data_IF_833324561281
#
_entry.id   IF_833324561281
#
_cell.length_a   1.000
_cell.length_b   1.000
_cell.length_c   1.000
_cell.angle_alpha   90.00
_cell.angle_beta   90.00
_cell.angle_gamma   90.00
#
_symmetry.space_group_name_H-M   'P 1'
#
loop_
_entity.id
_entity.type
_entity.pdbx_description
1 polymer ?
#
# COMPACT_ATOMS: atom_id res chain seq x y z
N UNK A 1 -22.74 12.44 8.09
CA UNK A 1 -22.00 13.05 9.12
C UNK A 1 -22.04 11.59 9.56
N UNK A 2 -21.07 10.05 9.86
CA UNK A 2 -20.80 9.05 10.86
C UNK A 2 -21.01 9.24 12.20
N UNK A 3 -21.92 9.19 12.45
CA UNK A 3 -22.02 8.89 14.79
C UNK A 3 -21.86 7.49 14.80
N UNK A 4 -22.12 6.86 14.10
CA UNK A 4 -22.40 4.74 14.47
C UNK A 4 -21.56 4.29 13.22
N UNK A 5 -21.40 3.65 13.54
CA UNK A 5 -20.09 2.24 13.05
C UNK A 5 -20.15 0.79 13.48
N UNK A 6 -20.16 -0.27 13.02
CA UNK A 6 -19.84 -1.45 13.18
C UNK A 6 -19.02 -1.74 12.25
N UNK A 7 -18.01 -2.74 13.33
CA UNK A 7 -16.85 -3.25 12.20
C UNK A 7 -17.29 -4.70 12.54
N UNK A 8 -17.17 -5.83 11.50
CA UNK A 8 -17.07 -6.88 11.43
C UNK A 8 -15.99 -7.59 11.20
N UNK A 9 -15.89 -8.05 11.85
CA UNK A 9 -14.48 -8.61 12.57
C UNK A 9 -12.76 -7.95 13.03
N UNK A 10 -12.47 -7.96 13.91
CA UNK A 10 -11.68 -7.11 14.71
C UNK A 10 -9.86 -7.48 14.54
N UNK A 11 -9.73 -8.04 13.51
CA UNK A 11 -8.06 -7.98 13.40
C UNK A 11 -7.42 -6.96 13.31
N UNK A 12 -6.39 -6.55 12.94
CA UNK A 12 -5.32 -5.77 12.07
C UNK A 12 -6.50 -4.68 11.87
N UNK A 13 -6.42 -4.94 10.73
CA UNK A 13 -7.61 -3.69 9.99
C UNK A 13 -8.99 -3.12 10.71
N UNK A 14 -9.50 -4.07 11.53
CA UNK A 14 -10.59 -3.51 11.52
C UNK A 14 -10.83 -2.65 12.84
N UNK A 15 -10.16 -3.39 13.78
CA UNK A 15 -9.45 -2.76 15.27
C UNK A 15 -8.99 -1.05 14.92
N UNK A 16 -7.58 -1.36 14.09
CA UNK A 16 -7.52 0.37 13.41
C UNK A 16 -8.53 0.98 12.84
N UNK A 17 -9.58 0.82 12.08
CA UNK A 17 -10.57 1.90 11.84
C UNK A 17 -11.24 2.33 12.77
N UNK A 18 -11.82 0.82 13.61
CA UNK A 18 -12.71 1.42 14.70
C UNK A 18 -11.77 2.34 15.76
N UNK A 19 -10.22 1.89 16.34
CA UNK A 19 -9.74 3.05 17.18
C UNK A 19 -9.87 4.53 16.34
N UNK A 20 -9.35 4.23 15.07
CA UNK A 20 -9.50 5.78 14.29
C UNK A 20 -10.65 6.75 14.35
N UNK A 21 -11.87 5.71 14.07
CA UNK A 21 -13.19 6.34 13.77
C UNK A 21 -13.45 7.10 15.39
N UNK A 22 -12.97 6.26 16.16
CA UNK A 22 -13.42 6.81 18.02
C UNK A 22 -13.26 7.91 18.44
N UNK A 23 -11.75 7.78 17.73
CA UNK A 23 -10.74 9.47 18.10
C UNK A 23 -11.78 10.77 17.57
N UNK A 24 -12.79 10.46 16.90
CA UNK A 24 -13.17 11.67 16.31
C UNK A 24 -14.75 11.92 16.88
N UNK A 25 -15.11 10.45 18.23
CA UNK A 25 -16.40 10.18 18.55
C UNK A 25 -17.07 9.90 17.75
N UNK A 26 -17.25 8.85 17.43
CA UNK A 26 -18.01 7.62 16.24
C UNK A 26 -17.84 6.75 17.54
N UNK A 27 -19.78 6.41 17.58
CA UNK A 27 -19.64 5.24 18.57
C UNK A 27 -19.64 3.84 18.09
N UNK A 28 -18.41 3.02 18.09
CA UNK A 28 -18.27 1.70 17.45
C UNK A 28 -18.60 0.70 18.45
N UNK A 29 -19.41 -0.49 17.53
CA UNK A 29 -19.56 -1.55 17.53
C UNK A 29 -18.90 -2.66 17.31
N UNK A 30 -18.29 -3.67 17.80
CA UNK A 30 -17.31 -4.64 17.18
C UNK A 30 -17.79 -5.97 17.60
N UNK A 31 -17.83 -6.62 16.53
CA UNK A 31 -18.09 -7.95 16.10
C UNK A 31 -17.10 -8.92 15.12
N UNK A 32 -16.80 -10.19 15.61
CA UNK A 32 -15.94 -11.00 15.51
C UNK A 32 -16.76 -12.33 16.17
N UNK A 33 -16.18 -13.32 15.14
CA UNK A 33 -16.91 -14.40 15.30
C UNK A 33 -15.66 -15.59 16.49
N UNK A 34 -14.68 -14.75 16.43
CA UNK A 34 -13.70 -14.90 17.74
C UNK A 34 -13.96 -14.00 18.77
N UNK A 35 -14.82 -14.71 20.10
CA UNK A 35 -15.00 -13.43 21.19
C UNK A 35 -13.90 -13.11 21.81
N UNK A 36 -13.04 -13.50 21.94
CA UNK A 36 -11.52 -12.70 22.72
C UNK A 36 -10.84 -11.63 21.55
N UNK A 37 -10.54 -11.92 20.43
CA UNK A 37 -10.33 -10.91 19.61
C UNK A 37 -11.60 -9.45 19.80
N UNK A 38 -12.78 -10.05 20.18
CA UNK A 38 -13.61 -8.50 19.46
C UNK A 38 -13.22 -7.37 21.39
N UNK A 39 -13.29 -8.62 22.55
CA UNK A 39 -12.71 -8.20 23.66
C UNK A 39 -11.60 -7.43 23.67
N UNK A 40 -10.55 -8.24 23.27
CA UNK A 40 -9.27 -7.63 22.97
C UNK A 40 -9.27 -6.23 22.34
N UNK A 41 -9.90 -6.14 21.48
CA UNK A 41 -9.99 -4.64 20.57
C UNK A 41 -10.81 -3.75 21.22
N UNK A 42 -12.01 -4.32 22.74
CA UNK A 42 -12.60 -3.08 23.12
C UNK A 42 -11.67 -2.66 24.04
N UNK A 43 -10.78 -4.02 25.15
CA UNK A 43 -9.89 -3.43 26.06
C UNK A 43 -8.82 -2.39 25.34
N UNK A 44 -8.48 -2.47 23.96
CA UNK A 44 -7.80 -1.09 23.32
C UNK A 44 -8.28 0.18 23.14
N UNK A 45 -9.56 0.37 23.76
CA UNK A 45 -10.16 1.40 23.69
C UNK A 45 -10.93 1.25 22.05
N UNK A 46 -11.29 0.61 21.51
CA UNK A 46 -11.59 0.57 19.75
C UNK A 46 -13.05 0.20 19.78
N UNK A 47 -14.03 0.06 21.05
CA UNK A 47 -15.61 0.46 21.16
C UNK A 47 -15.97 -0.38 21.99
N UNK A 48 -17.55 -0.57 21.61
CA UNK A 48 -18.53 -1.95 22.60
C UNK A 48 -18.51 -3.14 21.90
N UNK A 49 -18.13 -3.87 22.26
CA UNK A 49 -18.28 -5.71 21.74
C UNK A 49 -20.13 -5.83 22.03
N UNK A 50 -20.38 -6.37 20.76
CA UNK A 50 -21.95 -6.62 20.42
C UNK A 50 -22.28 -5.95 19.06
N UNK A 51 -24.13 -6.53 19.15
CA UNK A 51 -24.73 -5.96 17.51
C UNK A 51 -24.66 -4.93 18.19
N UNK A 52 -24.94 -3.47 17.61
CA UNK A 52 -25.96 -2.41 17.98
C UNK A 52 -27.26 -2.97 17.79
N UNK A 53 -28.39 -1.52 18.71
CA UNK A 53 -29.70 -1.93 18.29
C UNK A 53 -30.39 -1.83 17.54
N UNK A 54 -29.60 -0.52 16.85
CA UNK A 54 -30.29 -0.31 15.81
C UNK A 54 -29.77 0.05 14.69
N UNK A 55 -30.11 0.23 13.32
CA UNK A 55 -28.71 -0.15 12.05
C UNK A 55 -28.09 1.36 12.64
N UNK A 56 -26.85 1.10 12.44
CA UNK A 56 -25.66 2.18 12.29
C UNK A 56 -25.64 2.59 10.71
N UNK A 57 -24.74 3.55 10.80
CA UNK A 57 -24.58 4.73 9.33
C UNK A 57 -23.83 4.03 8.52
N UNK A 58 -22.58 3.11 9.29
CA UNK A 58 -21.69 2.48 8.08
C UNK A 58 -21.14 1.32 8.84
N UNK A 59 -21.27 0.05 8.15
CA UNK A 59 -20.64 -1.26 9.14
C UNK A 59 -19.53 -1.35 7.89
N UNK A 60 -18.11 -2.06 8.47
CA UNK A 60 -17.00 -2.09 7.80
C UNK A 60 -16.82 -3.58 8.25
N UNK A 61 -16.59 -4.69 6.76
CA UNK A 61 -16.41 -5.73 6.69
C UNK A 61 -15.42 -6.07 6.61
N UNK A 62 -14.39 -6.26 7.87
CA UNK A 62 -13.15 -6.71 8.17
C UNK A 62 -12.27 -8.11 8.16
N UNK A 63 -13.14 -8.68 6.89
CA UNK A 63 -13.08 -10.59 7.05
C UNK A 63 -12.21 -10.63 6.26
N UNK A 64 -10.95 -11.73 6.03
CA UNK A 64 -10.71 -12.48 4.64
C UNK A 64 -11.69 -12.43 3.63
N UNK A 65 -10.80 -11.88 1.97
CA UNK A 65 -11.61 -12.00 0.62
C UNK A 65 -12.60 -12.73 0.70
N UNK A 66 -12.41 -14.16 1.04
CA UNK A 66 -13.17 -15.48 0.32
C UNK A 66 -14.71 -15.30 1.50
N UNK A 67 -14.75 -14.48 2.47
CA UNK A 67 -15.75 -14.32 3.52
C UNK A 67 -16.30 -13.44 3.31
N UNK A 68 -16.17 -12.48 2.65
CA UNK A 68 -16.77 -10.69 2.25
C UNK A 68 -18.00 -11.18 1.82
N UNK A 69 -18.40 -11.79 0.24
CA UNK A 69 -19.55 -11.66 0.31
C UNK A 69 -20.41 -12.35 1.31
N UNK A 70 -20.56 -13.60 1.59
CA UNK A 70 -21.50 -14.37 2.70
C UNK A 70 -21.41 -13.23 4.15
N UNK A 71 -20.45 -12.91 4.37
CA UNK A 71 -20.58 -12.15 5.88
C UNK A 71 -21.73 -10.77 5.47
N UNK A 72 -20.74 -9.93 4.23
CA UNK A 72 -22.15 -8.83 3.84
C UNK A 72 -23.15 -9.15 3.82
N UNK A 73 -23.26 -9.75 3.37
CA UNK A 73 -25.29 -10.49 2.39
C UNK A 73 -25.31 -11.18 4.40
N UNK A 74 -25.17 -12.04 5.17
CA UNK A 74 -26.11 -11.90 6.53
C UNK A 74 -25.89 -10.65 7.26
N UNK A 75 -25.28 -9.83 6.78
CA UNK A 75 -25.53 -8.64 7.68
C UNK A 75 -26.15 -7.36 7.02
N UNK A 76 -26.25 -7.10 5.96
CA UNK A 76 -27.45 -6.97 5.32
C UNK A 76 -29.09 -7.31 5.41
N UNK A 77 -28.97 -8.80 5.74
CA UNK A 77 -30.70 -9.49 6.02
C UNK A 77 -30.64 -9.10 7.31
N UNK A 78 -30.06 -8.66 8.44
CA UNK A 78 -29.45 -8.25 9.34
C UNK A 78 -30.32 -6.53 9.62
N UNK A 79 -30.04 -5.98 8.96
CA UNK A 79 -30.55 -4.66 8.71
C UNK A 79 -29.37 -4.24 9.10
N UNK A 80 -27.75 -4.67 9.27
CA UNK A 80 -27.06 -4.15 10.27
C UNK A 80 -26.65 -2.72 10.44
N UNK A 81 -26.61 -1.84 9.17
CA UNK A 81 -25.84 -0.66 8.70
C UNK A 81 -26.91 0.03 7.53
N UNK A 82 -27.07 0.93 7.28
CA UNK A 82 -27.84 2.03 6.04
C UNK A 82 -26.43 1.92 4.99
N UNK A 83 -25.15 1.82 5.20
CA UNK A 83 -24.28 1.55 4.09
C UNK A 83 -23.04 0.57 4.52
N UNK A 84 -22.27 0.28 3.61
CA UNK A 84 -21.48 -0.77 3.88
C UNK A 84 -20.23 -0.97 3.12
N UNK A 85 -19.12 -1.23 4.06
CA UNK A 85 -18.12 -1.31 2.93
C UNK A 85 -16.85 -2.70 3.42
N UNK A 86 -16.20 -2.74 2.53
CA UNK A 86 -14.92 -3.97 2.92
C UNK A 86 -13.60 -3.07 3.06
N UNK A 87 -12.81 -4.49 3.96
CA UNK A 87 -11.16 -3.78 3.58
C UNK A 87 -10.37 -4.84 2.70
N UNK A 88 -10.93 -5.68 2.13
CA UNK A 88 -10.58 -6.74 1.32
C UNK A 88 -9.44 -6.08 0.66
N UNK A 89 -8.46 -6.68 0.80
CA UNK A 89 -6.85 -6.76 -0.64
C UNK A 89 -7.41 -6.68 -2.04
N UNK A 90 -8.18 -7.54 -1.93
CA UNK A 90 -9.05 -8.21 -3.80
C UNK A 90 -10.40 -7.87 -4.14
N UNK A 91 -10.65 -6.94 -4.83
CA UNK A 91 -11.82 -6.19 -5.20
C UNK A 91 -12.68 -7.17 -6.45
N UNK A 92 -12.29 -7.79 -7.46
CA UNK A 92 -12.97 -8.17 -8.10
C UNK A 92 -13.80 -9.79 -8.05
N UNK A 93 -13.06 -11.04 -7.32
CA UNK A 93 -13.53 -11.98 -6.59
C UNK A 93 -14.54 -11.58 -5.35
N UNK A 94 -14.40 -10.96 -4.74
CA UNK A 94 -15.58 -10.37 -3.21
C UNK A 94 -16.47 -9.65 -4.05
N UNK A 95 -16.37 -8.90 -5.23
CA UNK A 95 -17.37 -7.79 -5.78
C UNK A 95 -17.71 -8.74 -6.20
N UNK A 96 -18.07 -9.80 -7.06
CA UNK A 96 -18.62 -10.76 -7.80
C UNK A 96 -19.26 -11.79 -7.26
N UNK A 97 -19.01 -12.44 -6.28
CA UNK A 97 -19.64 -13.23 -4.99
C UNK A 97 -20.71 -11.92 -4.30
N UNK A 98 -20.29 -10.38 -4.13
CA UNK A 98 -21.34 -9.94 -3.66
C UNK A 98 -22.20 -9.36 -4.05
N UNK A 99 -22.32 -9.06 -5.62
CA UNK A 99 -23.06 -8.72 -6.63
C UNK A 99 -23.97 -10.00 -6.71
N UNK A 100 -23.73 -11.49 -6.11
CA UNK A 100 -24.41 -12.51 -7.04
C UNK A 100 -24.95 -12.79 -5.52
N UNK A 101 -24.74 -12.51 -4.16
CA UNK A 101 -25.37 -12.72 -2.99
C UNK A 101 -25.83 -11.90 -2.36
N UNK A 102 -25.68 -10.15 -2.35
CA UNK A 102 -26.18 -9.17 -1.55
C UNK A 102 -27.68 -8.86 -2.04
N UNK A 103 -28.29 -8.72 -1.07
CA UNK A 103 -29.74 -8.31 -1.15
C UNK A 103 -30.21 -6.96 -1.46
N UNK A 104 -29.15 -6.18 -1.32
CA UNK A 104 -28.91 -4.80 -2.01
C UNK A 104 -27.65 -4.05 -2.57
N UNK A 105 -27.19 -4.06 -3.75
CA UNK A 105 -25.49 -3.55 -4.20
C UNK A 105 -25.34 -2.31 -4.34
N UNK A 106 -26.70 -1.78 -3.96
CA UNK A 106 -26.52 -0.03 -3.80
C UNK A 106 -26.50 0.15 -2.77
N UNK A 107 -25.81 -0.33 -1.40
CA UNK A 107 -26.15 -0.05 0.29
C UNK A 107 -24.35 -0.61 0.43
N UNK A 108 -23.85 -0.90 -1.15
CA UNK A 108 -21.91 -1.71 -0.54
C UNK A 108 -21.31 -1.02 -1.35
N UNK A 109 -19.64 -0.65 -1.07
CA UNK A 109 -18.54 -0.28 -1.83
C UNK A 109 -17.90 -0.61 -1.51
N UNK A 110 -16.33 -1.35 -2.39
CA UNK A 110 -15.48 -2.37 -2.14
C UNK A 110 -14.49 -1.10 -1.63
N UNK A 111 -13.58 -1.42 -0.64
CA UNK A 111 -12.39 -0.93 -0.27
C UNK A 111 -11.04 -1.38 -0.11
N UNK A 112 -10.37 -0.76 0.03
CA UNK A 112 -9.26 -1.31 0.63
C UNK A 112 -8.08 -0.94 0.87
N UNK A 113 -7.80 -0.47 2.20
CA UNK A 113 -6.61 -0.14 2.75
C UNK A 113 -5.05 -0.01 2.05
N UNK A 114 -4.33 0.43 1.45
CA UNK A 114 -2.88 -0.15 1.32
C UNK A 114 -2.07 0.22 2.58
N UNK A 115 -2.35 -0.78 3.73
CA UNK A 115 -1.59 -0.64 5.18
C UNK A 115 -1.84 -1.99 5.21
N UNK A 116 -0.86 -1.90 6.30
CA UNK A 116 -0.97 -3.47 6.96
C UNK A 116 0.56 -3.47 7.44
N UNK A 117 0.90 -4.53 8.18
CA UNK A 117 2.09 -4.76 8.97
C UNK A 117 1.98 -6.46 8.75
N UNK A 118 3.03 -6.86 9.37
CA UNK A 118 3.30 -8.40 9.51
C UNK A 118 2.84 -9.13 10.51
N UNK A 119 2.59 -8.25 11.67
CA UNK A 119 1.59 -8.87 12.46
C UNK A 119 0.25 -8.73 12.53
N UNK A 120 -0.55 -9.90 12.73
CA UNK A 120 -2.20 -9.68 12.58
C UNK A 120 -2.47 -9.53 13.91
N UNK A 121 -3.98 -9.76 13.80
CA UNK A 121 -4.77 -9.43 15.62
C UNK A 121 -5.11 -8.52 16.21
N UNK A 122 -6.10 -8.08 16.75
CA UNK A 122 -5.79 -6.89 17.53
C UNK A 122 -5.13 -5.69 18.31
N UNK A 123 -3.85 -6.48 18.66
CA UNK A 123 -2.95 -5.81 19.55
C UNK A 123 -1.73 -5.18 18.97
N UNK A 124 -1.83 -6.16 17.37
CA UNK A 124 -1.55 -4.97 16.19
C UNK A 124 -1.99 -3.58 16.07
N UNK A 125 -2.86 -3.19 16.26
CA UNK A 125 -3.67 -2.35 15.43
C UNK A 125 -3.54 -0.89 16.32
N UNK A 126 -3.73 -0.34 15.41
CA UNK A 126 -2.77 1.47 15.30
C UNK A 126 -3.83 2.16 15.07
N UNK A 127 -4.68 3.24 15.27
CA UNK A 127 -5.44 4.62 15.06
C UNK A 127 -4.90 5.03 13.97
N UNK A 128 -3.64 5.59 14.04
CA UNK A 128 -2.82 5.88 12.95
C UNK A 128 -2.21 5.04 12.06
N UNK A 129 -2.81 3.93 11.58
CA UNK A 129 -2.32 3.01 10.59
C UNK A 129 -2.40 3.52 9.47
N UNK A 130 -3.17 4.14 8.99
CA UNK A 130 -4.04 4.81 7.74
C UNK A 130 -3.56 5.79 7.59
N UNK A 131 -2.87 7.00 8.11
CA UNK A 131 -2.17 8.18 7.86
C UNK A 131 -1.42 8.12 7.00
N UNK A 132 -1.97 9.21 6.01
CA UNK A 132 -1.37 9.48 4.57
C UNK A 132 -1.26 8.32 3.83
N UNK A 133 -2.17 7.06 4.26
CA UNK A 133 -1.77 5.97 3.09
C UNK A 133 -3.32 6.13 2.24
N UNK A 134 -2.85 6.19 1.06
CA UNK A 134 -3.83 5.26 0.36
C UNK A 134 -4.53 4.30 -0.06
N UNK A 135 -6.19 4.85 0.30
CA UNK A 135 -7.30 3.44 0.38
C UNK A 135 -8.21 3.98 -0.77
N UNK A 136 -8.02 2.60 -1.16
CA UNK A 136 -8.59 2.40 -2.90
C UNK A 136 -10.63 2.35 -2.14
N UNK A 137 -11.34 3.25 -3.27
CA UNK A 137 -12.56 2.37 -3.40
C UNK A 137 -12.91 1.78 -4.75
N UNK A 138 -13.56 0.91 -4.63
CA UNK A 138 -14.26 0.34 -5.98
C UNK A 138 -15.95 0.73 -6.49
N UNK A 139 -16.09 2.12 -6.54
CA UNK A 139 -17.44 1.77 -6.90
C UNK A 139 -18.30 1.43 -8.14
N UNK A 140 -19.49 0.96 -8.02
CA UNK A 140 -20.01 0.39 -8.82
C UNK A 140 -21.50 0.80 -9.73
N UNK A 141 -21.94 0.76 -10.81
CA UNK A 141 -22.70 1.76 -11.02
C UNK A 141 -24.18 1.31 -10.55
N UNK A 142 -24.25 0.53 -9.40
CA UNK A 142 -25.53 0.41 -8.37
C UNK A 142 -24.73 1.10 -7.37
N UNK A 143 -23.97 1.23 -6.73
CA UNK A 143 -23.21 1.76 -5.63
C UNK A 143 -24.11 3.53 -5.66
N UNK A 144 -24.79 3.54 -4.94
CA UNK A 144 -25.92 5.12 -4.34
C UNK A 144 -24.45 6.12 -3.68
N UNK A 145 -25.10 7.18 -4.24
CA UNK A 145 -24.26 8.51 -3.75
C UNK A 145 -23.91 8.28 -2.28
N UNK A 146 -24.90 8.43 -1.39
CA UNK A 146 -24.75 8.36 0.30
C UNK A 146 -24.01 7.45 0.48
N UNK A 147 -23.63 6.01 0.08
CA UNK A 147 -22.69 4.50 0.24
C UNK A 147 -21.52 5.26 0.10
N UNK A 148 -21.46 6.44 -0.80
CA UNK A 148 -19.67 6.73 -1.39
C UNK A 148 -19.88 7.23 -0.73
N UNK A 149 -20.19 8.26 -0.26
CA UNK A 149 -19.86 10.04 0.75
C UNK A 149 -19.61 9.13 1.89
N UNK A 150 -19.81 8.23 2.39
CA UNK A 150 -19.92 7.86 3.92
C UNK A 150 -19.20 6.99 4.10
N UNK A 151 -18.50 6.51 2.49
CA UNK A 151 -16.58 5.64 2.67
C UNK A 151 -15.75 6.94 2.29
N UNK A 152 -15.94 7.89 1.60
CA UNK A 152 -15.13 8.82 1.62
C UNK A 152 -14.97 9.14 3.24
N UNK A 153 -16.13 9.81 4.02
CA UNK A 153 -15.77 10.48 5.51
C UNK A 153 -15.50 9.57 6.35
N UNK A 154 -15.49 7.95 6.11
CA UNK A 154 -14.48 7.00 7.07
C UNK A 154 -13.28 7.39 6.46
N UNK A 155 -12.87 7.20 5.36
CA UNK A 155 -11.63 7.68 4.93
C UNK A 155 -10.43 8.52 5.19
N UNK A 156 -11.53 9.78 4.96
CA UNK A 156 -10.91 11.18 6.26
C UNK A 156 -10.76 10.99 7.47
N UNK A 157 -11.60 9.89 8.10
CA UNK A 157 -11.63 9.73 9.73
C UNK A 157 -10.20 9.14 10.29
N UNK A 158 -10.05 8.00 9.62
CA UNK A 158 -8.81 7.50 9.19
C UNK A 158 -7.72 8.03 8.72
N UNK A 159 -7.29 9.42 8.24
CA UNK A 159 -6.32 10.38 7.97
C UNK A 159 -5.92 9.75 6.60
N UNK A 160 -6.45 8.72 5.62
CA UNK A 160 -5.61 8.11 4.61
C UNK A 160 -6.25 9.27 3.83
N UNK A 161 -5.99 8.76 2.28
CA UNK A 161 -5.97 9.23 0.65
C UNK A 161 -6.99 8.36 0.07
N UNK A 162 -8.20 8.93 -0.36
CA UNK A 162 -9.04 7.97 -1.08
C UNK A 162 -8.63 8.11 -2.43
N UNK A 163 -8.47 6.79 -3.37
CA UNK A 163 -8.05 6.88 -4.62
C UNK A 163 -9.45 6.09 -5.25
N UNK A 164 -10.66 6.06 -6.57
CA UNK A 164 -11.04 5.98 -6.70
C UNK A 164 -11.12 4.81 -7.88
N UNK A 165 -11.14 3.71 -8.19
CA UNK A 165 -10.50 2.90 -9.78
C UNK A 165 -11.68 1.76 -9.84
N UNK A 166 -11.34 1.44 -10.76
CA UNK A 166 -12.40 0.01 -10.64
C UNK A 166 -11.71 -1.24 -10.74
N UNK A 167 -12.60 -2.44 -9.84
CA UNK A 167 -12.08 -3.59 -9.22
C UNK A 167 -10.91 -4.41 -10.63
N UNK A 168 -10.92 -4.29 -11.54
CA UNK A 168 -10.08 -5.25 -12.30
C UNK A 168 -8.98 -4.41 -12.27
N UNK A 169 -8.73 -3.08 -12.53
CA UNK A 169 -7.85 -2.29 -12.39
C UNK A 169 -6.96 -2.14 -11.22
N UNK A 170 -7.61 -2.58 -9.90
CA UNK A 170 -7.40 -2.37 -8.90
C UNK A 170 -6.65 -3.84 -8.70
N UNK A 171 -7.09 -4.90 -8.61
CA UNK A 171 -6.73 -6.42 -8.59
C UNK A 171 -5.65 -6.47 -9.65
N UNK A 172 -5.11 -6.11 -10.98
CA UNK A 172 -4.30 -5.75 -11.93
C UNK A 172 -3.07 -5.00 -11.19
N UNK A 173 -3.42 -3.74 -10.43
CA UNK A 173 -2.49 -3.55 -9.75
C UNK A 173 -1.31 -3.92 -8.90
N UNK A 174 -2.60 -4.42 -7.73
CA UNK A 174 -1.77 -5.04 -6.35
C UNK A 174 -1.16 -6.42 -6.82
N UNK A 175 -1.89 -7.07 -8.16
CA UNK A 175 -1.25 -8.35 -8.26
C UNK A 175 0.51 -8.35 -8.40
N UNK A 176 1.34 -6.90 -9.15
CA UNK A 176 2.27 -6.38 -9.83
C UNK A 176 2.79 -5.65 -8.22
N UNK A 177 2.38 -4.95 -7.56
CA UNK A 177 2.82 -3.56 -6.41
C UNK A 177 3.06 -4.77 -5.02
N UNK A 178 1.77 -5.70 -4.91
CA UNK A 178 1.84 -6.20 -3.66
C UNK A 178 1.95 -8.07 -3.53
N UNK A 179 1.50 -8.38 -4.53
CA UNK A 179 0.84 -9.81 -4.34
C UNK A 179 2.13 -10.84 -5.07
N UNK A 180 3.07 -10.47 -6.15
CA UNK A 180 4.20 -10.73 -6.59
C UNK A 180 5.39 -10.71 -6.18
N UNK A 181 5.83 -9.41 -5.23
CA UNK A 181 6.40 -9.07 -4.14
C UNK A 181 6.32 -9.59 -3.16
N UNK A 182 5.45 -10.37 -2.37
CA UNK A 182 5.34 -11.35 -1.37
C UNK A 182 5.72 -12.65 -1.46
N UNK A 183 5.35 -13.24 -2.72
CA UNK A 183 5.54 -14.94 -3.32
C UNK A 183 7.22 -14.66 -3.53
N UNK A 184 7.54 -13.65 -4.37
CA UNK A 184 9.18 -14.01 -4.37
C UNK A 184 9.95 -13.46 -3.30
N UNK A 185 9.54 -12.66 -2.26
CA UNK A 185 9.86 -12.70 -1.10
C UNK A 185 10.24 -14.15 -0.16
N UNK A 186 8.42 -14.76 -0.53
CA UNK A 186 8.27 -15.92 -0.09
C UNK A 186 9.65 -17.01 -0.56
N UNK A 187 9.84 -16.76 -1.70
CA UNK A 187 10.54 -17.69 -2.35
C UNK A 187 11.99 -18.09 -2.39
N UNK A 188 12.41 -16.51 -2.15
CA UNK A 188 13.51 -16.74 -1.59
C UNK A 188 13.79 -16.64 0.65
N UNK A 189 12.80 -16.44 0.91
CA UNK A 189 12.96 -16.64 2.25
C UNK A 189 13.05 -18.57 2.69
N UNK A 190 12.41 -19.36 1.77
CA UNK A 190 12.28 -20.31 1.26
C UNK A 190 13.68 -21.06 1.07
N UNK A 191 14.49 -20.19 0.79
CA UNK A 191 16.19 -21.04 0.25
C UNK A 191 16.82 -20.80 1.30
N UNK A 192 16.35 -20.15 2.56
CA UNK A 192 17.24 -20.26 3.97
C UNK A 192 16.53 -21.21 4.55
N UNK A 193 16.09 -22.27 4.37
CA UNK A 193 15.74 -23.45 5.56
C UNK A 193 17.21 -24.34 5.37
N UNK A 194 17.27 -24.51 3.82
CA UNK A 194 18.82 -25.54 3.57
C UNK A 194 20.11 -24.70 3.97
N UNK A 195 19.99 -23.36 4.22
CA UNK A 195 21.34 -22.29 3.86
C UNK A 195 22.27 -23.11 5.28
N UNK A 196 23.63 -22.86 5.06
CA UNK A 196 24.69 -23.12 5.75
C UNK A 196 24.47 -22.30 6.91
N UNK A 197 25.01 -22.41 8.60
CA UNK A 197 25.19 -21.56 9.91
C UNK A 197 26.02 -20.06 8.61
N UNK A 198 27.19 -20.47 8.16
CA UNK A 198 28.21 -19.33 7.85
C UNK A 198 27.30 -18.21 6.85
N UNK A 199 25.90 -18.77 5.86
CA UNK A 199 25.25 -17.76 5.26
C UNK A 199 24.44 -16.94 6.04
N UNK A 200 24.08 -17.72 7.16
CA UNK A 200 23.03 -16.62 7.93
C UNK A 200 24.45 -15.32 8.96
N UNK A 201 25.38 -15.57 8.93
CA UNK A 201 26.21 -14.62 9.58
C UNK A 201 26.43 -13.68 8.80
N UNK A 202 26.29 -14.40 7.19
CA UNK A 202 26.51 -12.95 6.15
C UNK A 202 25.03 -12.34 5.60
N UNK A 203 24.11 -12.72 6.60
CA UNK A 203 23.21 -12.04 5.92
C UNK A 203 22.74 -10.36 6.24
N UNK A 204 23.27 -9.66 5.61
CA UNK A 204 22.99 -8.16 5.59
C UNK A 204 22.04 -7.57 5.19
N UNK A 205 21.54 -6.12 5.52
CA UNK A 205 19.97 -5.54 5.29
C UNK A 205 19.37 -5.67 4.44
N UNK A 206 20.44 -6.02 2.81
CA UNK A 206 19.40 -6.24 1.96
C UNK A 206 18.32 -7.86 1.63
N UNK A 207 19.07 -8.87 2.30
CA UNK A 207 19.04 -9.84 2.81
C UNK A 207 17.34 -9.84 3.53
N UNK A 208 17.24 -9.22 4.31
CA UNK A 208 16.41 -9.09 5.68
C UNK A 208 15.32 -8.16 4.66
N UNK A 209 15.43 -7.09 3.96
CA UNK A 209 14.35 -5.95 3.36
C UNK A 209 14.03 -6.65 2.22
N UNK A 210 14.78 -7.70 1.83
CA UNK A 210 13.89 -8.96 0.30
C UNK A 210 12.99 -9.90 1.24
N UNK A 211 13.30 -10.38 2.64
CA UNK A 211 12.40 -10.90 2.44
C UNK A 211 11.62 -10.80 3.65
N UNK A 212 11.25 -9.98 4.41
CA UNK A 212 10.38 -9.01 5.20
C UNK A 212 9.21 -9.28 5.24
N UNK A 213 8.32 -9.05 4.18
CA UNK A 213 7.29 -9.13 3.91
C UNK A 213 6.94 -11.04 3.17
N UNK A 214 7.73 -11.72 3.59
CA UNK A 214 7.51 -13.42 4.01
C UNK A 214 6.80 -13.44 4.93
N UNK A 215 7.34 -12.62 5.85
CA UNK A 215 6.37 -13.40 7.58
C UNK A 215 4.98 -12.61 7.77
N UNK A 216 3.98 -12.49 6.78
CA UNK A 216 2.72 -12.70 7.05
C UNK A 216 2.28 -13.79 7.13
N UNK A 217 1.06 -13.94 7.45
CA UNK A 217 0.17 -15.14 8.01
C UNK A 217 -0.20 -15.90 6.42
N UNK A 218 0.34 -16.81 6.73
CA UNK A 218 0.78 -18.25 5.17
C UNK A 218 -1.12 -18.04 5.06
N UNK A 219 -2.43 -18.15 5.80
CA UNK A 219 -3.45 -18.70 5.80
C UNK A 219 -4.19 -17.35 4.99
N UNK A 220 -4.25 -16.66 5.51
CA UNK A 220 -4.46 -14.98 4.69
C UNK A 220 -3.70 -15.19 3.51
N UNK A 221 -2.90 -14.91 3.18
CA UNK A 221 -1.34 -14.88 2.16
C UNK A 221 -2.20 -15.97 0.76
N UNK A 222 -2.74 -17.09 1.30
CA UNK A 222 -3.10 -17.78 0.60
C UNK A 222 -4.56 -17.94 -0.25
N UNK A 223 -5.14 -17.48 1.01
CA UNK A 223 -6.72 -16.72 0.06
C UNK A 223 -6.69 -15.48 -1.02
N UNK A 224 -5.51 -15.00 -0.51
CA UNK A 224 -5.36 -13.55 -1.60
C UNK A 224 -4.97 -14.13 -2.77
N UNK A 225 -4.02 -15.39 -2.69
CA UNK A 225 -3.40 -15.82 -3.98
C UNK A 225 -4.24 -16.00 -4.88
N UNK A 226 -5.28 -16.87 -3.98
CA UNK A 226 -6.28 -17.51 -5.22
C UNK A 226 -7.45 -16.73 -5.59
N UNK A 227 -7.82 -15.64 -4.58
CA UNK A 227 -9.17 -14.82 -5.17
C UNK A 227 -7.77 -14.34 -5.78
N UNK A 228 -7.17 -13.55 -6.04
CA UNK A 228 -6.10 -12.59 -7.09
C UNK A 228 -5.49 -13.43 -8.02
N UNK A 229 -5.62 -14.71 -8.29
CA UNK A 229 -4.80 -15.85 -9.42
C UNK A 229 -4.61 -15.09 -11.01
N UNK A 230 -5.57 -14.87 -11.43
CA UNK A 230 -5.61 -14.53 -12.52
C UNK A 230 -4.42 -13.54 -13.10
N UNK A 231 -4.53 -12.33 -12.62
CA UNK A 231 -3.89 -11.19 -12.68
C UNK A 231 -2.37 -11.77 -12.28
N UNK A 232 -2.29 -12.46 -11.31
CA UNK A 232 -1.05 -12.30 -10.62
C UNK A 232 -0.13 -13.51 -11.36
N UNK A 233 -0.94 -14.19 -12.25
CA UNK A 233 -0.03 -15.45 -13.03
C UNK A 233 0.67 -14.82 -14.01
N UNK A 234 -0.43 -13.70 -14.94
CA UNK A 234 0.58 -12.88 -15.49
C UNK A 234 2.01 -12.53 -15.09
N UNK A 235 1.90 -11.76 -13.72
CA UNK A 235 3.44 -11.22 -13.38
C UNK A 235 4.21 -12.21 -13.17
N UNK A 236 3.79 -13.36 -12.64
CA UNK A 236 4.51 -14.27 -12.32
C UNK A 236 5.58 -15.12 -13.47
N UNK A 237 4.68 -15.16 -14.73
CA UNK A 237 5.21 -15.91 -15.79
C UNK A 237 6.22 -14.83 -16.33
N UNK A 238 6.10 -13.17 -16.46
CA UNK A 238 7.26 -12.46 -16.87
C UNK A 238 8.27 -12.50 -15.76
N UNK A 239 7.99 -12.46 -14.59
CA UNK A 239 8.83 -12.95 -13.83
C UNK A 239 10.21 -14.48 -13.88
N UNK A 240 9.05 -15.34 -14.21
CA UNK A 240 9.73 -16.85 -14.56
C UNK A 240 10.53 -16.51 -16.18
N UNK A 241 10.45 -15.51 -17.08
CA UNK A 241 10.84 -15.74 -18.08
C UNK A 241 12.24 -14.76 -17.86
N UNK A 242 12.10 -13.85 -17.58
CA UNK A 242 13.15 -13.53 -17.17
C UNK A 242 14.39 -13.94 -16.10
N UNK A 243 14.03 -14.21 -14.89
CA UNK A 243 14.51 -15.58 -14.37
C UNK A 243 15.47 -16.98 -15.03
N UNK A 244 14.86 -17.71 -15.87
CA UNK A 244 15.03 -18.43 -16.97
C UNK A 244 16.37 -17.55 -17.70
N UNK A 245 15.94 -16.80 -18.42
CA UNK A 245 16.99 -15.93 -19.24
C UNK A 245 18.14 -15.92 -18.03
N UNK A 246 18.35 -15.15 -16.90
CA UNK A 246 19.20 -14.96 -15.91
C UNK A 246 19.99 -16.54 -15.73
N UNK A 247 19.43 -17.61 -15.42
CA UNK A 247 19.59 -18.57 -14.77
C UNK A 247 20.59 -19.47 -16.38
N UNK A 248 20.14 -19.08 -17.48
CA UNK A 248 20.94 -20.04 -19.16
C UNK A 248 21.72 -19.10 -18.97
N UNK A 249 21.81 -17.65 -18.76
CA UNK A 249 23.27 -16.76 -18.92
C UNK A 249 24.14 -17.17 -17.85
N UNK A 250 23.78 -16.96 -16.97
CA UNK A 250 24.87 -17.57 -15.64
C UNK A 250 25.65 -19.15 -15.71
N UNK A 251 24.91 -20.09 -16.93
CA UNK A 251 25.11 -21.16 -16.35
C UNK A 251 26.21 -21.33 -17.81
N UNK A 252 26.31 -20.68 -18.55
CA UNK A 252 27.33 -20.21 -19.61
C UNK A 252 28.56 -19.46 -19.22
N UNK A 253 27.65 -18.41 -18.58
CA UNK A 253 28.98 -17.74 -18.24
C UNK A 253 30.13 -18.20 -16.82
N UNK A 254 29.39 -19.17 -16.17
CA UNK A 254 29.89 -20.35 -14.76
C UNK A 254 31.32 -21.02 -15.72
N UNK A 255 31.24 -21.43 -17.15
CA UNK A 255 31.91 -22.19 -17.56
C UNK A 255 32.89 -21.56 -19.00
N UNK A 256 33.05 -20.29 -19.12
CA UNK A 256 33.41 -19.64 -20.03
C UNK A 256 35.03 -19.32 -19.36
N UNK A 257 35.61 -18.95 -20.04
CA UNK A 257 37.07 -18.29 -19.42
C UNK A 257 37.16 -16.81 -20.01
N UNK A 258 37.74 -16.11 -19.01
CA UNK A 258 38.38 -15.07 -19.10
C UNK A 258 38.36 -14.48 -20.89
N UNK A 259 36.87 -13.42 -20.89
CA UNK A 259 36.90 -12.49 -21.76
C UNK A 259 36.21 -13.29 -22.94
N UNK A 260 35.53 -14.52 -23.29
CA UNK A 260 34.14 -14.96 -23.23
C UNK A 260 32.94 -14.59 -22.26
N UNK A 261 31.90 -14.57 -23.35
CA UNK A 261 30.19 -14.49 -22.34
C UNK A 261 30.03 -13.21 -22.44
N UNK A 262 30.08 -12.31 -23.62
CA UNK A 262 30.08 -10.73 -23.55
C UNK A 262 28.71 -10.58 -23.88
N UNK A 263 28.10 -11.60 -24.49
CA UNK A 263 26.52 -11.88 -24.94
C UNK A 263 25.81 -12.05 -23.79
N UNK A 264 26.11 -12.85 -22.72
CA UNK A 264 25.61 -13.43 -21.73
C UNK A 264 25.42 -12.04 -20.47
N UNK A 265 27.07 -11.67 -20.34
CA UNK A 265 26.84 -10.69 -19.18
C UNK A 265 26.32 -9.18 -20.01
N UNK A 266 25.77 -9.03 -21.44
CA UNK A 266 24.79 -8.36 -21.63
C UNK A 266 23.93 -8.44 -21.54
N UNK A 267 22.85 -9.56 -21.45
CA UNK A 267 21.67 -10.18 -21.31
C UNK A 267 21.57 -9.39 -19.37
N UNK A 268 22.30 -10.06 -18.74
CA UNK A 268 22.44 -9.85 -17.62
C UNK A 268 22.40 -8.74 -17.07
N UNK A 269 23.43 -7.58 -17.82
CA UNK A 269 23.03 -5.87 -17.33
C UNK A 269 21.65 -6.09 -17.85
N UNK A 270 20.92 -5.83 -19.39
CA UNK A 270 19.86 -5.44 -19.95
C UNK A 270 18.93 -5.62 -18.47
N UNK A 271 18.80 -6.73 -17.89
CA UNK A 271 17.22 -6.43 -17.04
C UNK A 271 17.78 -6.11 -15.58
N UNK A 272 18.86 -5.95 -15.22
CA UNK A 272 19.42 -4.93 -14.29
C UNK A 272 19.08 -3.69 -14.93
N UNK A 273 19.04 -3.50 -15.32
CA UNK A 273 19.18 -1.88 -16.40
C UNK A 273 17.60 -1.43 -16.25
N UNK A 274 17.34 -2.58 -16.96
CA UNK A 274 15.80 -2.38 -16.18
C UNK A 274 15.01 -2.49 -15.40
N UNK A 275 15.51 -3.00 -14.47
CA UNK A 275 15.67 -3.15 -13.01
C UNK A 275 15.51 -1.65 -12.20
N UNK A 276 16.87 -0.86 -12.30
CA UNK A 276 17.01 0.48 -12.33
C UNK A 276 15.78 1.31 -12.60
N UNK A 277 15.23 1.10 -14.18
CA UNK A 277 14.31 2.04 -14.38
C UNK A 277 13.07 1.46 -13.94
N UNK A 278 12.70 0.92 -13.89
CA UNK A 278 11.53 0.64 -13.41
C UNK A 278 11.68 1.20 -11.69
N UNK A 279 12.39 1.10 -10.90
CA UNK A 279 12.90 1.50 -9.37
C UNK A 279 12.87 2.90 -9.76
N UNK A 280 12.70 3.87 -10.78
CA UNK A 280 12.86 5.43 -11.21
C UNK A 280 11.69 5.75 -11.27
N UNK A 281 10.73 4.35 -11.82
CA UNK A 281 9.44 4.73 -12.04
C UNK A 281 8.24 5.16 -10.63
N UNK A 282 9.39 4.31 -9.52
CA UNK A 282 8.13 4.23 -7.94
C UNK A 282 8.88 5.52 -7.52
N UNK A 283 9.99 6.12 -7.44
CA UNK A 283 10.71 7.27 -7.40
C UNK A 283 9.50 8.68 -7.76
N UNK A 284 9.71 8.49 -8.65
CA UNK A 284 8.86 9.86 -9.69
C UNK A 284 7.26 9.90 -9.30
N UNK A 285 6.13 8.41 -8.63
CA UNK A 285 5.06 9.11 -8.33
C UNK A 285 5.11 8.60 -7.28
N UNK A 286 5.50 8.82 -6.10
CA UNK A 286 5.13 8.77 -4.82
C UNK A 286 3.27 8.64 -4.41
N UNK A 287 2.81 7.32 -3.34
CA UNK A 287 1.59 7.25 -2.91
C UNK A 287 0.86 8.55 -2.17
N UNK A 288 -0.04 9.11 -3.10
CA UNK A 288 -0.33 10.85 -2.53
C UNK A 288 0.63 11.82 -1.87
N UNK A 289 1.58 11.56 -3.09
CA UNK A 289 2.80 12.63 -2.58
C UNK A 289 2.76 13.81 -3.50
N UNK A 290 3.42 14.91 -2.64
CA UNK A 290 3.89 15.99 -3.77
C UNK A 290 5.19 16.10 -3.98
N UNK A 291 5.57 16.62 -5.20
CA UNK A 291 7.16 16.17 -5.34
C UNK A 291 7.65 17.95 -4.86
N UNK A 292 9.06 17.62 -4.23
CA UNK A 292 8.81 19.09 -3.62
C UNK A 292 10.68 19.45 -4.37
N UNK A 293 10.58 21.28 -4.34
CA UNK A 293 12.25 21.24 -4.93
C UNK A 293 12.52 21.70 -3.71
N UNK A 294 14.10 22.17 -3.69
CA UNK A 294 14.82 23.19 -2.99
C UNK A 294 15.67 23.13 -3.44
N UNK A 295 15.99 24.43 -3.51
CA UNK A 295 17.40 25.40 -4.14
C UNK A 295 17.87 25.32 -2.76
N UNK A 296 19.29 24.93 -2.91
CA UNK A 296 20.33 24.75 -2.18
C UNK A 296 21.36 25.54 -2.63
N UNK A 297 21.87 26.40 -1.91
CA UNK A 297 23.47 27.59 -1.67
C UNK A 297 24.49 26.35 -2.28
N UNK A 298 25.61 26.88 -3.00
CA UNK A 298 27.18 26.33 -3.47
C UNK A 298 28.34 26.70 -1.88
N UNK A 299 27.56 26.32 -0.74
CA UNK A 299 28.11 26.37 0.74
C UNK A 299 28.78 24.88 1.38
N UNK A 300 29.78 24.85 1.58
CA UNK A 300 29.99 23.74 2.43
C UNK A 300 29.70 23.04 3.64
N UNK A 301 28.58 21.66 3.62
CA UNK A 301 27.63 21.28 4.57
C UNK A 301 26.31 21.51 4.04
N UNK A 302 25.48 22.37 3.10
CA UNK A 302 24.41 22.99 3.41
C UNK A 302 23.56 21.47 2.51
N UNK A 303 24.13 21.17 1.52
CA UNK A 303 23.22 19.92 1.57
C UNK A 303 23.01 19.09 2.44
N UNK A 304 24.01 18.75 3.55
CA UNK A 304 24.12 17.52 4.46
C UNK A 304 22.94 18.03 5.52
N UNK A 305 23.14 19.70 5.73
CA UNK A 305 22.09 20.18 6.71
C UNK A 305 20.99 19.97 6.38
N UNK A 306 20.54 20.50 4.50
CA UNK A 306 19.02 19.87 3.99
C UNK A 306 18.80 18.59 4.40
N UNK A 307 19.34 17.40 3.94
CA UNK A 307 19.26 15.78 4.01
C UNK A 307 18.94 15.57 5.49
N UNK A 308 19.78 16.17 6.87
CA UNK A 308 19.52 15.93 7.89
C UNK A 308 18.45 16.42 8.25
N UNK A 309 17.46 17.63 7.94
CA UNK A 309 16.51 18.41 8.23
C UNK A 309 15.19 16.96 7.90
N UNK A 310 15.52 16.73 6.31
CA UNK A 310 14.55 15.97 5.83
C UNK A 310 14.60 14.33 6.35
N UNK A 311 15.50 13.88 6.63
CA UNK A 311 15.66 12.79 7.65
C UNK A 311 14.35 12.65 8.74
N UNK A 312 14.68 14.05 9.50
CA UNK A 312 13.39 14.30 10.68
C UNK A 312 12.04 14.24 10.37
N UNK A 313 11.76 14.37 9.24
CA UNK A 313 10.80 14.64 8.44
C UNK A 313 10.15 13.08 7.85
N UNK A 314 11.45 12.07 7.89
CA UNK A 314 10.87 11.01 7.33
C UNK A 314 11.16 10.71 6.03
N UNK A 315 11.86 11.45 5.54
CA UNK A 315 12.51 11.55 4.12
C UNK A 315 14.00 11.70 4.12
N UNK A 316 14.45 9.76 3.64
CA UNK A 316 15.45 9.39 3.26
C UNK A 316 16.52 10.25 2.21
N UNK A 317 18.10 9.99 2.83
CA UNK A 317 19.05 10.39 1.18
C UNK A 317 18.32 9.74 0.35
N UNK A 318 18.46 8.52 0.04
CA UNK A 318 18.12 7.83 -0.93
C UNK A 318 16.75 8.23 -1.40
N UNK A 319 16.10 9.15 -1.19
CA UNK A 319 14.79 9.74 -1.53
C UNK A 319 14.88 10.73 -2.25
N UNK A 320 16.18 11.75 -2.22
CA UNK A 320 16.11 12.78 -2.45
C UNK A 320 17.41 12.56 -3.82
N UNK A 321 16.78 13.31 -4.84
CA UNK A 321 18.01 14.33 -6.59
C UNK A 321 17.85 14.80 -5.82
N UNK A 322 19.55 15.17 -6.12
CA UNK A 322 20.01 16.32 -6.45
C UNK A 322 21.10 16.81 -7.45
N UNK A 323 20.81 18.01 -8.38
CA UNK A 323 21.31 18.29 -9.79
C UNK A 323 21.69 19.28 -9.81
N UNK A 324 22.61 19.82 -10.92
CA UNK A 324 22.96 20.96 -11.03
C UNK A 324 22.37 21.74 -12.13
N UNK A 325 21.69 22.95 -12.20
CA UNK A 325 21.54 23.81 -13.35
C UNK A 325 22.26 24.48 -13.34
N UNK A 326 23.24 24.71 -13.77
CA UNK A 326 24.05 25.78 -14.54
C UNK A 326 24.92 25.93 -12.88
N UNK A 327 24.88 26.87 -11.86
CA UNK A 327 25.16 27.14 -10.88
C UNK A 327 24.64 27.46 -9.39
N UNK A 328 23.12 26.83 -9.66
CA UNK A 328 22.71 26.20 -8.60
C UNK A 328 21.85 25.05 -8.38
N UNK A 329 22.34 24.32 -7.30
CA UNK A 329 22.18 22.82 -6.67
C UNK A 329 21.04 23.06 -6.18
N UNK A 330 19.77 21.64 -6.87
CA UNK A 330 18.61 21.41 -7.06
C UNK A 330 18.55 20.10 -6.06
N UNK A 331 17.77 20.33 -4.88
CA UNK A 331 17.16 18.99 -4.34
C UNK A 331 15.75 18.60 -4.37
N UNK A 332 15.55 17.64 -4.98
CA UNK A 332 14.26 16.71 -5.58
C UNK A 332 14.03 15.73 -4.96
N UNK A 333 12.71 15.58 -3.66
CA UNK A 333 12.19 14.59 -3.23
C UNK A 333 10.83 14.72 -3.27
N UNK A 334 9.99 13.02 -2.96
CA UNK A 334 8.65 13.03 -2.19
C UNK A 334 8.33 13.48 -0.79
N UNK A 335 7.26 13.98 -0.76
CA UNK A 335 6.40 13.86 0.73
C UNK A 335 5.29 13.70 0.52
N UNK A 336 4.81 12.80 2.00
CA UNK A 336 3.35 12.92 1.74
C UNK A 336 2.88 13.72 1.17
N UNK A 337 1.54 13.77 0.79
CA UNK A 337 0.69 15.54 0.31
C UNK A 337 0.17 16.24 2.09
N UNK A 338 0.31 15.42 3.12
CA UNK A 338 -0.36 15.69 4.52
C UNK A 338 0.90 16.53 5.00
N UNK A 339 2.12 16.04 4.45
CA UNK A 339 3.46 16.61 4.86
C UNK A 339 3.97 17.91 4.44
N UNK A 340 3.85 17.85 3.32
CA UNK A 340 4.41 18.35 2.17
C UNK A 340 3.94 19.92 2.68
N UNK A 341 3.10 20.66 2.96
CA UNK A 341 3.03 22.04 3.63
C UNK A 341 3.73 22.36 4.80
N UNK A 342 3.49 21.61 5.70
CA UNK A 342 4.09 21.81 6.97
C UNK A 342 5.74 21.73 6.75
N UNK A 343 6.55 20.41 5.71
CA UNK A 343 7.62 20.48 5.05
C UNK A 343 8.34 21.95 4.68
N UNK A 344 7.25 22.37 3.47
CA UNK A 344 7.55 23.57 3.09
C UNK A 344 7.74 24.52 4.02
N UNK A 345 7.09 24.77 4.77
CA UNK A 345 6.81 25.82 5.65
C UNK A 345 8.41 25.62 6.37
N UNK A 346 8.75 24.55 7.25
CA UNK A 346 9.77 24.15 7.89
C UNK A 346 11.10 24.63 6.87
N UNK A 347 11.09 24.31 5.94
CA UNK A 347 12.33 24.62 4.81
C UNK A 347 12.75 25.68 4.72
N UNK A 348 11.25 26.74 4.29
CA UNK A 348 11.37 28.31 4.79
C UNK A 348 11.64 28.63 5.99
N UNK A 349 11.81 28.92 6.67
CA UNK A 349 12.28 29.01 8.27
C UNK A 349 13.50 28.77 8.58
N UNK A 350 14.22 27.48 8.13
CA UNK A 350 15.58 27.18 8.16
C UNK A 350 16.05 27.86 6.83
N UNK A 351 15.67 28.95 6.13
CA UNK A 351 16.38 29.68 5.19
C UNK A 351 16.35 29.02 3.76
N UNK A 352 15.59 27.99 3.34
CA UNK A 352 15.88 27.42 2.24
C UNK A 352 14.75 27.76 1.40
N UNK A 353 14.97 28.22 -0.20
CA UNK A 353 13.58 28.66 -1.10
C UNK A 353 13.31 27.28 -1.09
N UNK A 354 11.85 26.68 -1.08
CA UNK A 354 11.38 25.31 -0.96
C UNK A 354 10.29 25.77 -2.34
N UNK A 355 9.58 24.48 -3.04
CA UNK A 355 8.36 24.55 -3.27
C UNK A 355 7.71 23.55 -3.76
N UNK A 356 6.57 23.36 -4.80
CA UNK A 356 6.37 21.87 -5.58
C UNK A 356 7.22 22.02 -6.52
N UNK A 357 7.32 20.98 -7.21
CA UNK A 357 7.55 20.70 -8.31
C UNK A 357 6.77 20.53 -9.07
N UNK A 358 6.84 21.50 -10.19
CA UNK A 358 6.06 21.25 -11.20
C UNK A 358 5.90 20.08 -11.98
N UNK A 359 4.94 19.61 -12.13
CA UNK A 359 5.15 18.50 -13.14
C UNK A 359 5.57 19.17 -14.94
N UNK A 360 6.58 18.89 -15.42
CA UNK A 360 7.12 19.18 -16.47
C UNK A 360 6.11 19.70 -17.55
N UNK A 361 5.76 21.26 -17.75
CA UNK A 361 5.06 21.23 -18.69
C UNK A 361 5.82 21.33 -20.05
N UNK A 362 6.04 19.99 -20.64
CA UNK A 362 5.98 19.93 -21.85
C UNK A 362 5.63 21.06 -22.84
N UNK A 363 5.55 21.87 -23.07
CA UNK A 363 4.98 22.99 -23.90
C UNK A 363 6.06 23.22 -25.12
N UNK A 364 6.09 22.35 -25.65
CA UNK A 364 7.39 22.79 -26.92
C UNK A 364 5.80 22.87 -28.23
N UNK A 365 5.06 24.01 -28.27
CA UNK A 365 3.84 24.35 -29.03
C UNK A 365 5.04 25.22 -30.15
N UNK A 366 5.02 23.93 -30.68
CA UNK A 366 5.90 25.02 -32.25
C UNK A 366 5.07 26.49 -32.65
N UNK A 367 5.77 27.30 -32.68
CA UNK A 367 5.70 28.55 -33.88
C UNK A 367 5.44 28.29 -35.27
N UNK A 368 3.88 28.23 -35.46
CA UNK A 368 3.60 28.19 -37.09
C UNK A 368 3.47 29.78 -36.78
N UNK A 369 3.95 29.75 -38.37
CA UNK A 369 4.12 31.07 -39.59
C UNK A 369 4.08 29.94 -40.50
#
# INVERSE_FOLDING_TARGET
MIRTMAVVGTGLIGTSVALAAGRHGVAVHLMDRDPAAARTAAALGAGTVGAPAEAVDLAVIAVPPSMVGAVLAEQQLRGLARAYTDVASVKSAPGRDVLSAIADPATFIGGHPLAGRERAGPLAARADLFEGRTWVLTPTAATARPVLNRALEMICLCGAVPVMMDSQAHDDAVALTSHAPHVVASLMAARLRGGAEEAFRLAGQGLRDTTRVAGGDPRLWTDILRANSGPLVGVLRDLHEDLSLVLASLDVLSRSGPGQGARETGRVRDLLDRGSQGLGLLREQPPGGARLRVAVEEAPGELARLLAVLDESGVTADDVSASWDQDTLTAEFAAPATAAGPLLRRLGAEGWTAGYADLATDSEVGALR
#
